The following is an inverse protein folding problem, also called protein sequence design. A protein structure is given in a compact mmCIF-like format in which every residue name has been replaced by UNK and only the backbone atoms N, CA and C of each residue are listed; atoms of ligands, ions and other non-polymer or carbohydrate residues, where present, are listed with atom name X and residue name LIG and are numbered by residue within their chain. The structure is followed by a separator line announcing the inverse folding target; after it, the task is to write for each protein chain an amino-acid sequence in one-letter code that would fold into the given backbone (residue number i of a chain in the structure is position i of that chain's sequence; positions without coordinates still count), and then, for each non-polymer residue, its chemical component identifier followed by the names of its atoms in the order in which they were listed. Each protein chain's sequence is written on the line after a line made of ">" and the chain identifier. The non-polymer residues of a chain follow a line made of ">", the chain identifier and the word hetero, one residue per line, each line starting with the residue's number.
data_IF_680978447610
#
_entry.id   IF_680978447610
#
_cell.length_a   1.000
_cell.length_b   1.000
_cell.length_c   1.000
_cell.angle_alpha   90.00
_cell.angle_beta   90.00
_cell.angle_gamma   90.00
#
_symmetry.space_group_name_H-M   'P 1'
#
loop_
_entity.id
_entity.type
_entity.pdbx_description
1 polymer ?
#
# COMPACT_ATOMS: atom_id res chain seq x y z
N UNK A 1 -13.06 6.96 -29.68
CA UNK A 1 -13.94 6.31 -28.41
C UNK A 1 -13.32 5.12 -27.55
N UNK A 2 -13.25 4.04 -28.19
CA UNK A 2 -12.58 2.57 -27.41
C UNK A 2 -11.31 2.84 -27.20
N UNK A 3 -10.96 3.25 -28.43
CA UNK A 3 -9.04 3.02 -28.51
C UNK A 3 -8.92 4.14 -27.32
N UNK A 4 -9.29 5.05 -27.43
CA UNK A 4 -8.69 6.13 -26.42
C UNK A 4 -9.11 5.54 -25.01
N UNK A 5 -10.16 5.25 -24.82
CA UNK A 5 -10.35 4.85 -23.54
C UNK A 5 -9.90 3.53 -22.99
N UNK A 6 -9.58 2.62 -23.93
CA UNK A 6 -8.24 1.36 -23.80
C UNK A 6 -7.18 1.82 -23.68
N UNK A 7 -6.62 3.27 -24.10
CA UNK A 7 -5.18 3.60 -24.36
C UNK A 7 -5.49 4.29 -22.64
N UNK A 8 -5.95 5.14 -21.86
CA UNK A 8 -6.44 5.25 -20.82
C UNK A 8 -6.66 4.37 -19.32
N UNK A 9 -7.03 3.25 -19.66
CA UNK A 9 -7.35 2.12 -18.92
C UNK A 9 -6.02 1.48 -18.90
N UNK A 10 -4.84 1.12 -19.62
CA UNK A 10 -3.97 1.00 -20.07
C UNK A 10 -2.45 1.74 -19.23
N UNK A 11 -2.47 2.83 -18.99
CA UNK A 11 -1.71 3.78 -18.76
C UNK A 11 -2.57 3.69 -17.50
N UNK A 12 -3.29 3.95 -16.93
CA UNK A 12 -3.49 4.44 -15.82
C UNK A 12 -2.96 2.21 -15.22
N UNK A 13 -3.44 0.78 -15.51
CA UNK A 13 -2.68 -0.15 -15.02
C UNK A 13 -1.64 -0.06 -14.63
N UNK A 14 -0.48 0.73 -15.73
CA UNK A 14 0.40 1.23 -15.76
C UNK A 14 1.52 1.36 -14.71
N UNK A 15 0.79 2.56 -14.19
CA UNK A 15 1.01 3.83 -13.40
C UNK A 15 0.86 2.84 -11.97
N UNK A 16 -0.36 2.03 -11.83
CA UNK A 16 -0.20 1.55 -10.92
C UNK A 16 0.79 0.57 -10.06
N UNK A 17 0.96 -0.37 -10.90
CA UNK A 17 2.39 -1.41 -11.36
C UNK A 17 3.75 -0.64 -10.80
N UNK A 18 3.86 0.41 -11.25
CA UNK A 18 5.39 0.79 -11.11
C UNK A 18 4.94 1.55 -8.98
N UNK A 19 3.81 1.97 -9.25
CA UNK A 19 3.59 2.31 -7.38
C UNK A 19 3.69 1.16 -6.26
N UNK A 20 2.82 -0.48 -7.12
CA UNK A 20 3.94 -1.35 -6.30
C UNK A 20 5.16 -2.19 -6.48
N UNK A 21 5.94 -1.84 -7.87
CA UNK A 21 7.01 -1.98 -7.76
C UNK A 21 7.82 -1.30 -6.31
N UNK A 22 8.18 0.36 -6.79
CA UNK A 22 8.72 1.37 -5.60
C UNK A 22 8.33 0.89 -4.22
N UNK A 23 6.78 0.66 -3.88
CA UNK A 23 6.81 0.07 -2.20
C UNK A 23 7.75 -1.14 -2.05
N UNK A 24 7.88 -2.21 -2.90
CA UNK A 24 8.02 -3.55 -2.35
C UNK A 24 9.62 -3.10 -2.28
N UNK A 25 10.29 -2.27 -3.43
CA UNK A 25 11.55 -1.65 -3.23
C UNK A 25 12.03 -1.40 -2.01
N UNK A 26 11.31 -0.14 -1.80
CA UNK A 26 11.24 0.55 -0.33
C UNK A 26 10.98 -0.23 0.89
N UNK A 27 9.83 -1.25 0.66
CA UNK A 27 9.71 -2.24 2.20
C UNK A 27 11.29 -3.09 2.01
N UNK A 28 11.86 -3.56 0.92
CA UNK A 28 12.85 -4.66 0.62
C UNK A 28 14.32 -3.95 1.98
N UNK A 29 14.66 -2.58 1.90
CA UNK A 29 14.91 -2.04 2.54
C UNK A 29 14.53 -1.73 4.28
N UNK A 30 13.54 -1.51 4.22
CA UNK A 30 13.44 -1.70 5.69
C UNK A 30 12.36 -1.96 6.23
N UNK A 31 12.02 -3.44 5.89
CA UNK A 31 11.14 -4.58 6.10
C UNK A 31 10.15 -4.73 7.57
N UNK A 32 11.12 -4.56 8.70
CA UNK A 32 10.93 -4.40 10.18
C UNK A 32 9.76 -3.60 10.59
N UNK A 33 10.59 -2.36 10.82
CA UNK A 33 9.65 -1.23 11.25
C UNK A 33 9.01 -0.26 10.18
N UNK A 34 9.78 -0.43 8.71
CA UNK A 34 9.08 0.37 7.69
C UNK A 34 9.96 1.96 8.00
N UNK A 35 9.54 2.82 6.83
CA UNK A 35 10.19 3.94 6.92
C UNK A 35 9.81 4.95 8.07
N UNK A 36 8.52 4.81 8.83
CA UNK A 36 7.86 6.04 9.88
C UNK A 36 6.65 6.24 9.01
N UNK A 37 6.10 6.81 9.88
CA UNK A 37 4.48 7.70 9.86
C UNK A 37 4.79 8.90 9.06
N UNK A 38 4.19 9.29 7.54
CA UNK A 38 4.35 10.35 6.71
C UNK A 38 5.72 10.14 5.98
N UNK A 39 6.14 9.33 5.84
CA UNK A 39 8.05 8.85 4.87
C UNK A 39 7.73 8.68 3.46
N UNK A 40 5.92 8.20 3.07
CA UNK A 40 5.74 7.92 1.58
C UNK A 40 5.99 9.25 1.11
N UNK A 41 5.30 10.55 1.37
CA UNK A 41 5.31 11.89 0.72
C UNK A 41 6.96 12.53 0.41
N UNK A 42 7.93 12.04 1.22
CA UNK A 42 9.07 12.03 1.51
C UNK A 42 10.37 11.52 0.69
N UNK A 43 10.12 9.79 1.43
CA UNK A 43 10.97 8.77 0.85
C UNK A 43 10.70 8.76 -0.55
N UNK A 44 9.26 8.52 -1.12
CA UNK A 44 9.03 7.32 -2.59
C UNK A 44 9.60 9.01 -3.25
N UNK A 45 10.03 10.04 -3.38
CA UNK A 45 10.43 10.55 -4.35
C UNK A 45 12.02 10.25 -4.52
N UNK A 46 12.64 9.60 -3.61
CA UNK A 46 14.19 8.88 -4.19
C UNK A 46 13.95 8.04 -5.07
N UNK A 47 12.77 7.01 -4.65
CA UNK A 47 12.70 6.00 -5.32
C UNK A 47 11.77 5.75 -6.71
N UNK A 48 11.08 7.51 -6.77
CA UNK A 48 10.47 7.51 -7.92
C UNK A 48 10.83 7.14 -8.95
N UNK A 49 9.95 6.22 -9.95
CA UNK A 49 10.83 5.48 -11.59
C UNK A 49 10.20 6.62 -12.36
N UNK A 50 9.45 8.08 -12.14
CA UNK A 50 8.87 9.02 -12.49
C UNK A 50 8.36 9.67 -12.14
N UNK A 51 8.49 11.18 -12.69
CA UNK A 51 7.51 11.79 -11.83
C UNK A 51 5.72 12.00 -11.94
N UNK A 52 6.02 11.42 -10.43
CA UNK A 52 3.97 11.52 -10.25
C UNK A 52 3.90 12.40 -8.93
N UNK A 53 2.77 12.79 -9.09
CA UNK A 53 2.40 13.07 -7.30
C UNK A 53 1.05 12.53 -6.67
N UNK A 54 1.84 12.43 -5.53
CA UNK A 54 0.63 11.35 -5.15
C UNK A 54 1.13 11.24 -3.69
N UNK A 55 0.43 12.03 -2.72
CA UNK A 55 0.17 11.94 -1.48
C UNK A 55 -0.09 10.75 -0.42
N UNK A 56 -0.45 9.78 -1.34
CA UNK A 56 -1.34 8.53 -0.95
C UNK A 56 -0.52 7.25 -1.72
N UNK A 57 -0.21 6.33 -1.16
CA UNK A 57 -0.14 5.21 -2.27
C UNK A 57 -1.62 4.96 -2.36
N UNK A 58 -2.46 4.61 -3.59
CA UNK A 58 -3.62 4.79 -4.04
C UNK A 58 -3.98 3.15 -3.60
N UNK A 59 -3.29 2.44 -2.61
CA UNK A 59 -3.97 1.10 -1.56
C UNK A 59 -3.32 1.35 -0.27
N UNK A 60 -4.15 1.39 0.61
CA UNK A 60 -3.74 1.68 2.23
C UNK A 60 -2.83 0.20 2.98
N UNK A 61 -2.92 -1.05 2.22
CA UNK A 61 -2.31 -1.78 2.28
C UNK A 61 -0.64 -1.80 2.14
N UNK A 62 -0.32 -0.65 0.98
CA UNK A 62 1.01 -1.03 0.81
C UNK A 62 1.59 0.64 1.24
N UNK A 63 0.84 1.47 2.12
CA UNK A 63 1.12 2.92 2.66
C UNK A 63 1.57 2.05 4.07
N UNK A 64 1.20 0.95 5.00
CA UNK A 64 1.08 0.42 6.06
C UNK A 64 2.72 -0.40 6.35
N UNK A 65 2.37 -0.93 4.97
CA UNK A 65 3.84 -2.01 4.62
C UNK A 65 4.81 -0.79 4.34
N UNK A 66 5.03 0.05 3.86
CA UNK A 66 5.92 0.73 3.34
C UNK A 66 6.38 1.84 4.84
N UNK A 67 5.31 2.46 5.88
CA UNK A 67 5.32 3.29 6.41
C UNK A 67 5.73 2.78 8.06
N UNK A 68 5.23 0.96 7.83
CA UNK A 68 5.42 0.42 9.25
C UNK A 68 5.49 -1.29 9.59
N UNK A 69 6.33 -1.17 7.76
CA UNK A 69 6.91 -2.78 7.41
C UNK A 69 6.14 -4.18 8.01
N UNK A 70 6.56 -4.42 8.64
CA UNK A 70 6.02 -6.01 8.57
C UNK A 70 5.30 -5.75 10.35
N UNK A 71 5.80 -5.06 10.91
CA UNK A 71 5.69 -4.85 12.62
C UNK A 71 3.94 -4.14 12.12
N UNK A 72 3.82 -3.35 11.56
CA UNK A 72 2.20 -2.66 11.01
C UNK A 72 1.37 -3.86 10.39
N UNK A 73 1.70 -4.44 9.69
CA UNK A 73 1.08 -5.73 9.30
C UNK A 73 0.62 -6.91 10.32
N UNK A 74 1.65 -6.88 10.94
CA UNK A 74 1.31 -8.05 12.23
C UNK A 74 0.26 -7.15 13.05
N UNK A 75 0.63 -6.05 13.13
CA UNK A 75 -0.91 -5.37 14.25
C UNK A 75 -1.82 -5.53 13.46
N UNK A 76 -2.21 -5.42 12.46
CA UNK A 76 -3.28 -5.41 11.58
C UNK A 76 -3.95 -6.50 11.82
N UNK A 77 -3.02 -7.89 11.16
CA UNK A 77 -3.62 -9.00 11.49
C UNK A 77 -4.00 -9.67 12.91
N UNK A 78 -2.97 -8.73 13.97
CA UNK A 78 -3.89 -9.07 15.19
C UNK A 78 -4.75 -8.40 15.63
N UNK A 79 -4.96 -7.21 15.48
CA UNK A 79 -6.70 -6.59 15.09
C UNK A 79 -7.72 -7.45 14.49
N UNK A 80 -7.73 -7.92 13.77
CA UNK A 80 -8.63 -8.84 13.06
C UNK A 80 -9.02 -10.38 13.44
N UNK A 81 -7.53 -10.65 14.00
CA UNK A 81 -7.53 -12.27 14.98
C UNK A 81 -8.71 -11.52 16.38
N UNK A 82 -8.38 -10.37 16.36
CA UNK A 82 -8.78 -10.11 18.28
C UNK A 82 -10.02 -9.82 18.16
N UNK A 83 -10.60 -8.86 16.92
CA UNK A 83 -11.83 -8.82 16.62
C UNK A 83 -12.71 -10.01 16.30
N UNK A 84 -12.08 -10.92 15.80
CA UNK A 84 -12.75 -12.05 15.06
C UNK A 84 -12.94 -13.23 16.30
N UNK A 85 -11.93 -13.41 17.07
CA UNK A 85 -12.47 -13.50 18.73
C UNK A 85 -13.16 -13.30 19.72
N UNK A 86 -13.22 -12.24 19.81
CA UNK A 86 -14.32 -10.84 20.30
C UNK A 86 -15.50 -10.90 19.53
N UNK A 87 -15.55 -11.50 18.12
CA UNK A 87 -17.14 -11.57 17.73
C UNK A 87 -17.31 -13.65 18.10
N UNK A 88 -17.29 -13.74 19.36
CA UNK A 88 -17.78 -15.16 19.18
C UNK A 88 -19.76 -15.13 18.96
N UNK A 89 -20.22 -15.84 17.68
CA UNK A 89 -21.75 -16.13 17.39
C UNK A 89 -22.60 -14.17 17.34
N UNK A 90 -22.50 -13.49 16.26
CA UNK A 90 -23.12 -12.86 15.84
C UNK A 90 -24.31 -14.36 15.28
N UNK A 91 -25.90 -14.47 15.70
CA UNK A 91 -26.48 -15.16 14.92
C UNK A 91 -26.69 -14.74 13.77
N UNK A 92 -26.19 -16.27 12.68
CA UNK A 92 -26.73 -15.79 11.21
C UNK A 92 -27.92 -15.69 11.22
N UNK A 93 -28.96 -14.85 11.61
CA UNK A 93 -30.40 -14.82 10.64
C UNK A 93 -30.47 -15.46 9.58
#
# INVERSE_FOLDING_TARGET
>A
MKALAEEIRLRNATERLYFYQDAIKMFKERPILGWGGGDWEEAYRAYQSYLYYSNQVHSHYFQIMVEAGLVGLMAILYLVQLFAAYTPSLPRG
#
